data_IF_314704662770
#
_entry.id   IF_314704662770
#
_cell.length_a   1.000
_cell.length_b   1.000
_cell.length_c   1.000
_cell.angle_alpha   90.00
_cell.angle_beta   90.00
_cell.angle_gamma   90.00
#
_symmetry.space_group_name_H-M   'P 1'
#
loop_
_entity.id
_entity.type
_entity.pdbx_description
1 polymer ?
#
# COMPACT_ATOMS: atom_id res chain seq x y z
N UNK A 1 -14.43 -7.26 -1.51
CA UNK A 1 -13.77 -6.30 -0.89
C UNK A 1 -12.59 -7.13 0.11
N UNK A 2 -11.60 -7.50 0.08
CA UNK A 2 -10.70 -8.32 1.18
C UNK A 2 -9.73 -7.35 1.98
N UNK A 3 -9.52 -7.32 3.38
CA UNK A 3 -8.56 -6.90 3.61
C UNK A 3 -6.94 -7.78 3.82
N UNK A 4 -6.29 -7.15 3.39
CA UNK A 4 -4.77 -7.78 3.34
C UNK A 4 -3.79 -6.90 3.58
N UNK A 5 -2.83 -7.14 3.86
CA UNK A 5 -1.23 -5.99 3.73
C UNK A 5 -0.41 -5.99 1.89
N UNK A 6 -0.17 -4.77 1.84
CA UNK A 6 0.73 -4.53 0.68
C UNK A 6 2.29 -4.10 0.63
N UNK A 7 2.84 -5.81 0.28
CA UNK A 7 4.63 -4.75 0.34
C UNK A 7 5.00 -3.19 -0.61
N UNK A 8 5.84 -2.45 0.00
CA UNK A 8 5.67 -1.45 -0.41
C UNK A 8 7.13 -0.91 -0.18
N UNK A 9 7.65 0.45 -0.56
CA UNK A 9 8.87 0.78 0.18
C UNK A 9 8.61 2.03 0.64
N UNK A 10 8.99 2.09 1.90
CA UNK A 10 9.05 3.53 2.34
C UNK A 10 9.87 4.27 2.53
N UNK A 11 9.62 5.74 2.26
CA UNK A 11 10.95 6.63 2.41
C UNK A 11 10.96 6.92 3.78
N UNK A 12 11.87 7.82 4.15
CA UNK A 12 12.04 8.20 5.43
C UNK A 12 11.27 9.59 5.79
N UNK A 13 10.39 9.45 6.10
CA UNK A 13 9.77 10.71 6.87
C UNK A 13 9.81 12.20 7.33
N UNK A 14 9.09 12.95 7.07
CA UNK A 14 9.42 14.37 7.70
C UNK A 14 8.12 14.28 8.62
N UNK A 15 7.18 13.96 8.73
CA UNK A 15 5.98 13.82 9.17
C UNK A 15 5.68 12.52 10.63
N UNK A 16 4.87 13.21 11.54
CA UNK A 16 5.26 13.05 13.09
C UNK A 16 3.99 12.03 12.47
N UNK A 17 2.39 11.77 11.52
CA UNK A 17 1.55 11.39 11.61
C UNK A 17 1.65 9.81 10.56
N UNK A 18 2.03 10.29 9.57
CA UNK A 18 2.31 10.06 8.58
C UNK A 18 3.97 9.35 8.05
N UNK A 19 3.49 7.93 6.85
CA UNK A 19 4.66 7.97 6.21
C UNK A 19 4.31 7.84 5.02
N UNK A 20 5.38 7.98 4.25
CA UNK A 20 5.63 8.32 2.53
C UNK A 20 5.50 6.87 1.83
N UNK A 21 4.93 6.13 1.58
CA UNK A 21 4.85 4.64 0.89
C UNK A 21 5.05 5.08 -0.61
N UNK A 22 5.98 4.18 -1.31
CA UNK A 22 5.94 3.95 -2.75
C UNK A 22 5.57 2.91 -3.39
N UNK A 23 4.84 2.56 -4.20
CA UNK A 23 4.62 1.90 -5.00
C UNK A 23 4.62 1.42 -6.54
N UNK A 24 4.63 0.77 -7.49
CA UNK A 24 5.58 -0.59 -6.79
C UNK A 24 7.23 -0.25 -6.39
N UNK A 25 7.20 -1.37 -5.20
CA UNK A 25 8.63 -1.10 -4.42
C UNK A 25 10.10 -1.12 -5.44
N UNK A 26 10.00 -1.45 -6.11
CA UNK A 26 11.01 -1.80 -7.24
C UNK A 26 11.54 -0.65 -8.63
N UNK A 27 10.13 -0.08 -8.80
CA UNK A 27 10.07 0.41 -10.30
C UNK A 27 10.38 1.57 -10.50
N UNK A 28 11.03 2.38 -11.53
CA UNK A 28 11.78 4.17 -11.31
C UNK A 28 10.24 4.26 -11.92
N UNK A 29 9.30 3.95 -12.14
CA UNK A 29 7.81 4.56 -12.35
C UNK A 29 6.93 4.87 -11.06
N UNK A 30 7.24 4.48 -10.17
CA UNK A 30 6.31 3.92 -8.63
C UNK A 30 6.18 5.60 -7.98
N UNK A 31 4.94 5.49 -7.74
CA UNK A 31 3.96 6.68 -7.54
C UNK A 31 4.02 6.14 -5.58
N UNK A 32 4.24 7.62 -4.85
CA UNK A 32 4.06 8.10 -3.66
C UNK A 32 3.08 8.20 -3.09
N UNK A 33 2.47 7.84 -2.03
CA UNK A 33 0.97 8.02 -1.27
C UNK A 33 1.95 8.10 0.14
N UNK A 34 1.00 9.12 0.80
CA UNK A 34 1.17 9.25 2.18
C UNK A 34 0.26 8.71 2.84
N UNK A 35 0.17 7.60 3.78
CA UNK A 35 -0.60 6.38 4.61
C UNK A 35 -0.63 7.14 6.11
N UNK A 36 -1.47 7.05 6.77
CA UNK A 36 -1.21 6.64 8.52
C UNK A 36 -0.08 5.91 8.88
N UNK A 37 0.59 5.80 10.11
CA UNK A 37 1.47 5.16 10.36
C UNK A 37 0.51 3.76 11.50
N UNK A 38 -0.56 4.04 11.59
CA UNK A 38 -0.74 3.26 12.30
C UNK A 38 -1.65 2.48 11.81
N UNK A 39 -2.17 2.52 10.30
CA UNK A 39 -1.98 0.99 9.33
C UNK A 39 -0.75 0.46 8.69
N UNK A 40 0.20 0.81 9.14
CA UNK A 40 1.58 0.35 8.22
C UNK A 40 2.29 -0.11 9.41
N UNK A 41 3.36 -1.45 8.89
CA UNK A 41 3.74 -2.45 9.91
C UNK A 41 5.61 -1.94 9.17
N UNK A 42 6.43 -1.02 9.50
CA UNK A 42 7.89 -0.46 9.50
C UNK A 42 8.49 -2.04 9.14
N UNK A 43 8.35 -2.56 10.04
CA UNK A 43 9.56 -3.80 9.74
C UNK A 43 8.93 -4.83 8.98
N UNK A 44 7.97 -4.63 8.83
CA UNK A 44 7.67 -5.26 7.50
C UNK A 44 7.50 -5.06 6.15
N UNK A 45 7.96 -3.94 5.80
CA UNK A 45 7.84 -3.14 4.81
C UNK A 45 6.63 -3.12 3.94
N UNK A 46 5.06 -3.34 5.02
CA UNK A 46 3.92 -3.48 4.39
C UNK A 46 2.94 -2.56 4.73
N UNK A 47 1.38 -1.95 4.05
CA UNK A 47 0.52 -1.44 4.45
C UNK A 47 -0.87 -1.83 4.86
N UNK A 48 -1.48 -2.06 5.71
CA UNK A 48 -3.14 -2.15 5.70
C UNK A 48 -3.96 -1.89 4.43
N UNK A 49 -4.21 -2.32 3.78
CA UNK A 49 -4.93 -2.00 2.43
C UNK A 49 -6.54 -3.16 2.04
N UNK A 50 -7.62 -2.18 1.74
CA UNK A 50 -8.49 -2.91 1.10
C UNK A 50 -8.14 -3.26 -0.28
N UNK A 51 -9.02 -4.66 -0.60
CA UNK A 51 -8.42 -5.05 -2.18
C UNK A 51 -9.41 -5.72 -2.82
N UNK A 52 -9.29 -5.91 -4.21
CA UNK A 52 -10.60 -6.56 -4.94
C UNK A 52 -9.99 -6.92 -6.61
N UNK A 53 -10.62 -8.21 -6.81
CA UNK A 53 -10.17 -8.61 -7.64
C UNK A 53 -11.21 -7.77 -9.66
N UNK A 54 -10.94 -7.51 -10.16
CA UNK A 54 -11.30 -6.82 -11.39
C UNK A 54 -11.18 -7.35 -13.11
N UNK A 55 -11.77 -8.64 -13.04
CA UNK A 55 -10.70 -9.68 -13.95
C UNK A 55 -9.55 -10.20 -13.80
N UNK A 56 -8.43 -9.75 -14.76
CA UNK A 56 -7.14 -10.18 -14.37
C UNK A 56 -6.30 -9.18 -13.41
N UNK A 57 -6.76 -8.17 -13.36
CA UNK A 57 -6.25 -6.76 -12.58
C UNK A 57 -6.62 -6.81 -11.05
N UNK A 58 -5.71 -6.95 -10.35
CA UNK A 58 -5.82 -7.24 -9.02
C UNK A 58 -5.70 -5.24 -7.86
N UNK A 59 -6.65 -4.52 -7.56
CA UNK A 59 -6.93 -3.62 -7.11
C UNK A 59 -6.82 -2.94 -5.78
N UNK A 60 -6.03 -2.23 -5.52
CA UNK A 60 -6.21 -1.94 -3.66
C UNK A 60 -6.29 -0.62 -3.36
N UNK A 61 -7.26 -0.55 -2.29
CA UNK A 61 -7.77 0.74 -2.01
C UNK A 61 -6.44 1.35 -1.05
N UNK A 62 -5.75 1.97 -0.94
CA UNK A 62 -4.84 2.64 -0.08
C UNK A 62 -5.47 3.49 1.34
N UNK A 63 -4.66 3.14 2.43
CA UNK A 63 -5.93 3.90 3.33
C UNK A 63 -5.03 5.10 3.48
N UNK A 64 -5.08 6.25 2.51
CA UNK A 64 -4.98 7.55 2.43
C UNK A 64 -5.88 8.19 2.83
N UNK A 65 -6.15 9.65 2.88
CA UNK A 65 -7.23 10.51 2.75
C UNK A 65 -8.11 10.65 1.80
N UNK A 66 -7.14 10.56 0.73
CA UNK A 66 -7.95 10.36 -1.11
C UNK A 66 -8.15 8.92 -0.91
N UNK A 67 -8.03 7.74 -0.27
CA UNK A 67 -8.52 6.64 -0.68
C UNK A 67 -8.70 6.13 -2.01
N UNK A 68 -6.83 6.43 -2.62
CA UNK A 68 -6.86 6.21 -3.98
C UNK A 68 -6.57 4.49 -4.49
N UNK A 69 -7.44 4.58 -5.09
CA UNK A 69 -7.25 3.14 -6.32
C UNK A 69 -6.14 2.97 -7.16
N UNK A 70 -5.51 1.93 -6.50
CA UNK A 70 -3.95 1.79 -7.58
C UNK A 70 -4.04 -0.20 -7.75
N UNK A 71 -3.32 -0.03 -9.05
CA UNK A 71 -3.40 -1.00 -9.65
C UNK A 71 -2.34 -1.92 -9.12
N UNK A 72 -2.25 -3.27 -8.45
CA UNK A 72 -1.05 -4.14 -6.94
C UNK A 72 -0.73 -5.41 -7.85
N UNK A 73 0.11 -5.69 -8.07
CA UNK A 73 0.75 -7.07 -8.22
C UNK A 73 0.42 -8.03 -6.94
N UNK A 74 -0.39 -9.24 -7.95
CA UNK A 74 -0.87 -10.40 -6.14
C UNK A 74 0.12 -10.79 -6.01
N UNK A 75 1.64 -10.81 -5.88
CA UNK A 75 2.66 -11.28 -5.26
C UNK A 75 2.95 -10.67 -3.87
N UNK A 76 2.69 -8.65 -4.11
CA UNK A 76 2.90 -8.44 -3.35
C UNK A 76 1.84 -7.95 -2.06
N UNK A 77 0.71 -8.76 -2.37
CA UNK A 77 -0.71 -8.66 -1.25
C UNK A 77 -0.32 -10.25 -0.28
N UNK A 78 -0.50 -9.65 0.69
CA UNK A 78 -0.35 -10.83 1.93
C UNK A 78 -1.92 -10.71 2.44
N UNK A 79 -2.89 -11.98 2.47
CA UNK A 79 -4.04 -11.85 2.84
C UNK A 79 -3.99 -11.44 4.68
N UNK A 80 -5.02 -10.91 4.58
CA UNK A 80 -5.20 -11.10 6.39
C UNK A 80 -6.58 -12.10 6.83
N UNK A 81 -5.96 -13.14 7.51
CA UNK A 81 -6.54 -14.27 7.62
C UNK A 81 -7.88 -14.04 8.63
#
# INVERSE_FOLDING_TARGET
MTQGWLKCRFLKGMFSDEIAMVYPPESATASSFFVPKDKVREKDHTVSVRYFHEGETVWAVLPAESQPVIPVNEEDLIPSS
#
